data_IF_083127169006
#
_entry.id   IF_083127169006
#
_cell.length_a   1.000
_cell.length_b   1.000
_cell.length_c   1.000
_cell.angle_alpha   90.00
_cell.angle_beta   90.00
_cell.angle_gamma   90.00
#
_symmetry.space_group_name_H-M   'P 1'
#
loop_
_entity.id
_entity.type
_entity.pdbx_description
1 polymer ?
#
# COMPACT_ATOMS: atom_id res chain seq x y z
N UNK A 1 19.52 0.29 21.34
CA UNK A 1 18.19 -0.53 21.54
C UNK A 1 17.05 0.33 20.67
N UNK A 2 16.10 -0.50 19.92
CA UNK A 2 15.28 0.23 19.37
C UNK A 2 13.78 0.05 19.89
N UNK A 3 13.29 0.64 21.18
CA UNK A 3 11.96 0.85 21.59
C UNK A 3 11.53 1.59 20.75
N UNK A 4 10.12 0.99 20.65
CA UNK A 4 9.00 1.92 19.96
C UNK A 4 9.62 2.00 18.48
N UNK A 5 10.13 1.47 17.97
CA UNK A 5 10.73 1.96 16.64
C UNK A 5 9.50 1.04 15.31
N UNK A 6 8.77 1.80 14.98
CA UNK A 6 7.78 1.35 14.32
C UNK A 6 8.24 1.25 12.27
N UNK A 7 7.70 0.26 11.78
CA UNK A 7 8.07 0.51 10.42
C UNK A 7 9.27 0.41 9.79
N UNK A 8 9.71 -0.34 8.57
CA UNK A 8 10.48 -0.66 7.80
C UNK A 8 11.38 0.56 7.34
N UNK A 9 12.55 0.67 7.76
CA UNK A 9 13.33 1.47 6.74
C UNK A 9 14.12 1.16 5.52
N UNK A 10 13.96 0.10 5.13
CA UNK A 10 14.97 -0.24 3.34
C UNK A 10 15.86 0.29 3.38
N UNK A 11 16.72 0.33 3.93
CA UNK A 11 17.65 0.94 4.41
C UNK A 11 18.16 2.47 3.63
N UNK A 12 17.00 3.01 3.48
CA UNK A 12 16.97 4.44 2.67
C UNK A 12 16.70 5.87 3.76
N UNK A 13 17.21 6.46 3.22
CA UNK A 13 16.89 7.97 3.95
C UNK A 13 15.67 8.16 3.77
N UNK A 14 15.05 9.26 4.79
CA UNK A 14 13.96 9.17 5.21
C UNK A 14 12.64 9.64 3.72
N UNK A 15 13.38 11.09 3.17
CA UNK A 15 12.76 11.57 1.67
C UNK A 15 12.99 10.36 0.57
N UNK A 16 14.19 9.55 0.55
CA UNK A 16 13.76 8.54 -0.80
C UNK A 16 12.67 7.25 0.03
N UNK A 17 12.53 6.80 1.30
CA UNK A 17 11.57 6.04 1.60
C UNK A 17 10.25 6.77 1.61
N UNK A 18 9.58 7.53 1.41
CA UNK A 18 8.83 8.24 1.34
C UNK A 18 8.35 8.26 -0.25
N UNK A 19 9.39 7.98 -1.26
CA UNK A 19 9.41 8.18 -2.75
C UNK A 19 8.75 6.91 -2.78
N UNK A 20 9.82 5.91 -1.91
CA UNK A 20 9.77 4.36 -2.29
C UNK A 20 8.62 3.69 -2.25
N UNK A 21 8.14 4.11 -0.80
CA UNK A 21 6.69 3.92 -0.36
C UNK A 21 5.27 4.02 -1.32
N UNK A 22 5.45 5.65 -1.92
CA UNK A 22 4.67 6.41 -2.54
C UNK A 22 4.47 5.67 -3.87
N UNK A 23 5.95 5.14 -4.78
CA UNK A 23 5.80 4.44 -5.86
C UNK A 23 5.13 3.20 -5.60
N UNK A 24 5.57 2.42 -4.59
CA UNK A 24 4.49 1.04 -4.29
C UNK A 24 3.39 1.51 -4.39
N UNK A 25 2.61 2.24 -3.07
CA UNK A 25 1.11 2.43 -3.13
C UNK A 25 0.59 2.67 -4.58
N UNK A 26 1.15 3.52 -5.28
CA UNK A 26 0.60 3.99 -6.49
C UNK A 26 0.85 2.44 -7.54
N UNK A 27 1.39 1.94 -7.58
CA UNK A 27 1.18 0.90 -8.33
C UNK A 27 0.11 -0.41 -7.82
N UNK A 28 0.09 -0.46 -6.74
CA UNK A 28 -1.07 -1.30 -6.54
C UNK A 28 -2.66 -0.73 -6.17
N UNK A 29 -2.81 0.81 -6.61
CA UNK A 29 -3.63 1.33 -6.92
C UNK A 29 -4.37 1.50 -8.05
N UNK A 30 -2.69 1.66 -9.01
CA UNK A 30 -3.64 1.05 -10.62
C UNK A 30 -3.26 0.03 -10.94
N UNK A 31 -2.71 -0.90 -10.55
CA UNK A 31 -3.11 -2.24 -11.17
C UNK A 31 -3.68 -3.49 -9.95
N UNK A 32 -4.28 -3.02 -9.37
CA UNK A 32 -5.17 -3.53 -8.16
C UNK A 32 -4.23 -4.85 -7.66
N UNK A 33 -3.10 -5.16 -8.10
CA UNK A 33 -2.29 -6.78 -8.01
C UNK A 33 -1.12 -6.37 -8.09
N UNK A 34 0.23 -6.57 -7.27
CA UNK A 34 1.35 -6.63 -7.67
C UNK A 34 2.01 -7.54 -6.76
N UNK A 35 3.58 -8.15 -7.60
CA UNK A 35 3.54 -9.24 -6.88
C UNK A 35 5.28 -8.35 -6.32
N UNK A 36 5.82 -8.40 -5.23
CA UNK A 36 7.03 -7.85 -4.25
C UNK A 36 7.66 -9.01 -3.37
N UNK A 37 8.08 -8.50 -2.82
CA UNK A 37 8.72 -8.88 -1.79
C UNK A 37 8.29 -9.19 -0.61
N UNK A 38 8.19 -10.06 0.51
CA UNK A 38 7.24 -9.98 1.50
C UNK A 38 7.54 -8.87 2.53
N UNK A 39 8.78 -8.25 3.17
CA UNK A 39 8.42 -7.22 3.61
C UNK A 39 8.34 -5.28 3.02
N UNK A 40 7.98 -6.00 1.62
CA UNK A 40 7.54 -4.72 0.94
C UNK A 40 6.08 -4.68 1.11
N UNK A 41 5.43 -5.87 0.65
CA UNK A 41 4.34 -6.10 1.33
C UNK A 41 3.61 -5.99 2.53
N UNK A 42 4.11 -6.32 3.45
CA UNK A 42 3.66 -6.32 4.80
C UNK A 42 3.80 -4.95 5.43
N UNK A 43 4.66 -3.97 4.47
CA UNK A 43 4.63 -2.36 4.81
C UNK A 43 3.39 -1.81 3.69
N UNK A 44 3.59 -1.79 2.70
CA UNK A 44 2.32 -1.29 1.90
C UNK A 44 1.02 -1.71 2.65
N UNK A 45 0.99 -3.01 2.76
CA UNK A 45 -0.31 -3.86 2.89
C UNK A 45 -1.13 -2.59 4.33
N UNK A 46 -0.15 -2.07 5.40
CA UNK A 46 -0.71 -1.35 6.63
C UNK A 46 -0.98 0.01 6.00
N UNK A 47 -0.48 0.59 5.28
CA UNK A 47 -0.18 1.62 4.66
C UNK A 47 -1.57 2.29 3.93
N UNK A 48 -1.99 1.16 3.07
CA UNK A 48 -2.74 0.85 1.72
C UNK A 48 -4.24 1.16 2.85
N UNK A 49 -4.30 0.11 3.68
CA UNK A 49 -5.54 -0.15 4.43
C UNK A 49 -6.44 0.79 5.30
N UNK A 50 -4.96 1.89 5.87
CA UNK A 50 -5.41 2.72 6.41
C UNK A 50 -5.88 4.05 5.17
N UNK A 51 -5.39 3.99 4.73
CA UNK A 51 -5.51 4.94 3.30
C UNK A 51 -6.99 4.79 2.84
N UNK A 52 -7.24 3.38 2.71
CA UNK A 52 -8.75 3.25 2.72
C UNK A 52 -9.76 3.64 3.29
N UNK A 53 -9.42 3.45 4.24
CA UNK A 53 -9.92 3.47 5.36
C UNK A 53 -10.57 4.79 4.85
N UNK A 54 -9.58 5.83 4.92
CA UNK A 54 -9.54 7.23 5.06
C UNK A 54 -10.47 7.87 3.89
N UNK A 55 -10.15 7.03 2.49
CA UNK A 55 -10.69 7.18 1.70
C UNK A 55 -12.27 7.20 1.45
N UNK A 56 -13.27 6.40 2.70
CA UNK A 56 -14.42 5.58 2.49
C UNK A 56 -15.07 6.70 3.17
N UNK A 57 -14.55 7.62 4.18
CA UNK A 57 -15.10 8.66 4.45
C UNK A 57 -15.90 9.57 3.32
N UNK A 58 -15.17 9.69 2.19
CA UNK A 58 -15.97 10.59 0.55
C UNK A 58 -16.03 11.64 1.27
N UNK A 59 -15.06 12.47 1.51
CA UNK A 59 -14.97 13.90 2.07
C UNK A 59 -13.44 14.74 1.25
N UNK A 60 -13.64 15.75 1.26
CA UNK A 60 -13.12 16.75 0.60
C UNK A 60 -11.63 16.59 1.57
N UNK A 61 -11.70 16.85 2.62
CA UNK A 61 -10.64 16.46 3.33
C UNK A 61 -10.33 15.04 3.56
N UNK A 62 -10.50 14.13 3.35
CA UNK A 62 -10.00 13.08 2.99
C UNK A 62 -9.04 12.67 1.72
N UNK A 63 -9.85 13.06 0.66
CA UNK A 63 -9.22 13.30 -0.32
C UNK A 63 -7.74 14.27 -0.32
N UNK A 64 -7.89 15.47 0.47
CA UNK A 64 -6.60 16.07 0.27
C UNK A 64 -5.27 15.68 0.84
N UNK A 65 -6.10 15.11 1.85
CA UNK A 65 -5.01 14.45 3.25
C UNK A 65 -4.17 13.08 1.74
N UNK A 66 -5.06 12.29 1.10
CA UNK A 66 -4.76 11.29 0.71
C UNK A 66 -3.55 11.77 -0.84
N UNK A 67 -4.19 13.55 -1.24
CA UNK A 67 -3.24 13.76 -2.19
C UNK A 67 -2.08 13.83 -1.81
N UNK A 68 -1.93 14.62 -0.50
CA UNK A 68 -0.85 15.06 0.08
C UNK A 68 0.15 13.83 0.48
N UNK A 69 -0.28 13.10 0.43
CA UNK A 69 0.32 11.14 1.18
C UNK A 69 0.66 10.57 -0.05
N UNK A 70 0.16 10.86 -1.21
CA UNK A 70 0.26 9.60 -2.43
C UNK A 70 0.52 10.28 -3.51
N UNK A 71 -0.28 11.41 -3.82
CA UNK A 71 -0.55 12.17 -5.38
C UNK A 71 -1.40 12.32 -5.49
N UNK A 72 -1.91 12.68 -6.79
CA UNK A 72 -2.96 13.19 -6.93
C UNK A 72 -3.43 11.88 -7.85
N UNK A 73 -2.35 11.06 -8.93
CA UNK A 73 -3.71 10.23 -9.73
C UNK A 73 -3.79 8.95 -8.79
N UNK A 74 -2.91 8.32 -7.98
CA UNK A 74 -2.66 7.43 -6.78
C UNK A 74 -4.32 7.70 -5.94
N UNK A 75 -4.10 8.90 -5.23
CA UNK A 75 -5.39 9.58 -4.72
C UNK A 75 -6.50 9.44 -5.51
N UNK A 76 -6.88 9.46 -6.55
CA UNK A 76 -7.89 9.73 -7.60
C UNK A 76 -8.39 7.86 -7.46
N UNK A 77 -7.40 7.54 -7.62
CA UNK A 77 -7.66 5.63 -7.39
C UNK A 77 -8.45 5.58 -6.70
N UNK A 78 -7.68 5.55 -5.55
CA UNK A 78 -8.05 5.09 -4.31
C UNK A 78 -9.62 5.90 -4.25
N UNK A 79 -9.60 7.21 -3.91
CA UNK A 79 -10.87 7.85 -3.82
C UNK A 79 -12.11 7.35 -4.38
N UNK A 80 -11.91 7.22 -6.15
CA UNK A 80 -13.21 6.97 -6.86
C UNK A 80 -13.39 6.04 -7.39
N UNK A 81 -12.44 4.70 -6.81
CA UNK A 81 -12.36 3.65 -7.66
C UNK A 81 -12.39 2.45 -6.57
N UNK A 82 -11.35 3.22 -5.26
CA UNK A 82 -11.10 1.72 -4.78
C UNK A 82 -11.95 1.30 -3.09
N UNK A 83 -12.32 2.99 -2.37
CA UNK A 83 -13.15 2.78 -1.70
C UNK A 83 -14.05 2.46 -1.87
N UNK A 84 -15.27 2.88 -2.82
CA UNK A 84 -16.76 2.57 -2.91
C UNK A 84 -16.79 0.93 -3.07
N UNK A 85 -15.54 0.31 -3.87
CA UNK A 85 -15.48 -1.20 -3.44
C UNK A 85 -15.78 -1.78 -2.46
N UNK A 86 -15.05 -0.84 -1.41
CA UNK A 86 -14.66 -1.68 -0.22
C UNK A 86 -15.91 -1.23 0.69
N UNK A 87 -16.47 -0.19 0.50
CA UNK A 87 -17.75 0.11 1.88
C UNK A 87 -18.58 -0.69 2.62
N UNK A 88 -18.81 -2.36 2.00
CA UNK A 88 -19.28 -2.97 3.16
C UNK A 88 -18.44 -3.80 3.85
N UNK A 89 -16.82 -3.63 4.00
CA UNK A 89 -16.01 -4.23 4.64
C UNK A 89 -15.65 -3.10 5.91
N UNK A 90 -15.24 -3.76 6.76
CA UNK A 90 -15.07 -2.89 7.99
C UNK A 90 -13.53 -2.51 8.03
N UNK A 91 -12.63 -3.47 7.76
CA UNK A 91 -11.04 -3.50 7.58
C UNK A 91 -10.66 -4.55 6.55
N UNK A 92 -9.38 -5.27 6.54
CA UNK A 92 -9.16 -6.03 6.13
C UNK A 92 -9.23 -6.12 4.33
N UNK A 93 -9.11 -5.26 4.05
CA UNK A 93 -9.20 -4.91 2.42
C UNK A 93 -8.08 -5.28 1.36
N UNK A 94 -6.74 -5.69 2.23
CA UNK A 94 -5.57 -6.28 1.35
C UNK A 94 -5.35 -7.70 1.86
N UNK A 95 -5.19 -8.51 0.57
CA UNK A 95 -4.47 -10.05 1.25
C UNK A 95 -2.82 -9.98 0.47
N UNK A 96 -2.06 -10.60 1.16
CA UNK A 96 -1.13 -11.16 0.68
C UNK A 96 -0.91 -12.47 0.39
N UNK A 97 -0.91 -12.98 -0.41
CA UNK A 97 -0.54 -14.65 -0.99
C UNK A 97 1.00 -14.92 -1.82
N UNK A 98 1.48 -16.32 -1.17
CA UNK A 98 2.49 -16.43 -1.70
C UNK A 98 2.84 -16.68 -2.72
N UNK A 99 3.78 -16.07 -3.38
CA UNK A 99 4.01 -17.09 -4.77
C UNK A 99 5.42 -18.15 -4.86
N UNK A 100 5.08 -18.82 -5.65
CA UNK A 100 5.72 -19.91 -5.63
C UNK A 100 6.90 -19.88 -5.97
N UNK A 101 7.10 -18.78 -6.71
CA UNK A 101 8.91 -18.42 -7.03
C UNK A 101 9.50 -17.94 -6.39
N UNK A 102 11.04 -17.72 -6.21
CA UNK A 102 11.95 -16.81 -5.59
C UNK A 102 12.29 -16.07 -7.09
N UNK A 103 13.17 -14.80 -6.14
CA UNK A 103 13.87 -13.67 -7.31
C UNK A 103 14.91 -14.48 -7.78
N UNK A 104 15.11 -14.41 -8.84
CA UNK A 104 16.56 -15.05 -9.72
C UNK A 104 17.79 -14.38 -9.25
N UNK A 105 17.99 -13.41 -8.85
CA UNK A 105 19.25 -12.82 -8.44
C UNK A 105 19.59 -13.11 -6.62
N UNK A 106 18.65 -13.26 -5.94
CA UNK A 106 19.56 -13.27 -4.43
C UNK A 106 18.11 -14.44 -3.50
N UNK A 107 17.15 -15.10 -4.18
CA UNK A 107 16.38 -16.32 -3.81
C UNK A 107 15.06 -15.43 -2.68
N UNK A 108 14.89 -14.55 -3.03
CA UNK A 108 13.99 -13.50 -2.32
C UNK A 108 12.63 -13.85 -2.38
N UNK A 109 11.87 -14.17 -0.96
CA UNK A 109 10.26 -14.32 -0.93
C UNK A 109 9.81 -13.49 -1.55
N UNK A 110 8.98 -13.75 -2.91
CA UNK A 110 8.25 -13.05 -3.68
C UNK A 110 6.61 -13.67 -2.70
N UNK A 111 5.76 -12.52 -3.04
CA UNK A 111 4.67 -12.45 -2.63
C UNK A 111 3.62 -11.41 -3.45
N UNK A 112 2.35 -11.85 -3.52
CA UNK A 112 1.38 -11.05 -4.41
C UNK A 112 0.60 -10.65 -3.28
N UNK A 113 0.28 -9.42 -3.38
CA UNK A 113 -0.53 -8.16 -2.47
C UNK A 113 -1.56 -7.81 -3.66
N UNK A 114 -2.95 -8.15 -2.81
CA UNK A 114 -4.11 -7.26 -4.23
C UNK A 114 -5.54 -7.64 -3.12
N UNK A 115 -6.04 -6.60 -3.73
CA UNK A 115 -7.46 -6.01 -2.52
C UNK A 115 -8.35 -7.42 -3.15
N UNK A 116 -8.91 -7.74 -2.16
CA UNK A 116 -9.93 -8.36 -1.57
C UNK A 116 -11.55 -8.05 -2.67
N UNK A 117 -11.95 -8.91 -3.15
CA UNK A 117 -13.47 -8.44 -3.58
C UNK A 117 -14.68 -8.40 -2.61
#
# INVERSE_FOLDING_TARGET
MRHLTKGRKFHRKKGDRRAFIKGLISNLAFYKKIETTESRAKEIKRIMEKAVTLAKKQNLASLKLLIGRFGEKAAFEIFHKIAPKCQKRSGGYLRIIQSPRLRKRDAAKMVIIEFVD
#
